data_IF_638417788635
#
_entry.id   IF_638417788635
#
_cell.length_a   1.000
_cell.length_b   1.000
_cell.length_c   1.000
_cell.angle_alpha   90.00
_cell.angle_beta   90.00
_cell.angle_gamma   90.00
#
_symmetry.space_group_name_H-M   'P 1'
#
loop_
_entity.id
_entity.type
_entity.pdbx_description
1 polymer ?
#
# COMPACT_ATOMS: atom_id res chain seq x y z
N UNK A 1 4.29 -66.26 -41.92
CA UNK A 1 4.45 -65.39 -40.95
C UNK A 1 4.63 -63.97 -40.99
N UNK A 2 3.50 -63.15 -40.64
CA UNK A 2 3.66 -61.92 -40.83
C UNK A 2 4.83 -60.72 -39.29
N UNK A 3 5.58 -60.55 -40.32
CA UNK A 3 6.28 -59.85 -38.93
C UNK A 3 5.67 -58.16 -38.73
N UNK A 4 5.35 -58.11 -37.77
CA UNK A 4 4.83 -56.29 -37.07
C UNK A 4 5.92 -55.25 -36.98
N UNK A 5 6.16 -55.03 -37.88
CA UNK A 5 7.26 -53.91 -37.43
C UNK A 5 6.48 -52.54 -37.12
N UNK A 6 6.72 -52.62 -35.25
CA UNK A 6 6.26 -51.69 -34.54
C UNK A 6 7.59 -50.19 -34.78
N UNK A 7 7.07 -49.38 -34.64
CA UNK A 7 8.17 -47.68 -35.42
C UNK A 7 8.41 -47.60 -33.94
N UNK A 8 9.76 -47.46 -33.66
CA UNK A 8 10.74 -46.84 -32.89
C UNK A 8 10.01 -45.53 -31.95
N UNK A 9 9.43 -45.89 -30.82
CA UNK A 9 9.44 -44.92 -29.42
C UNK A 9 10.03 -43.97 -29.55
N UNK A 10 9.67 -42.62 -29.32
CA UNK A 10 10.49 -41.53 -29.49
C UNK A 10 11.02 -41.12 -27.61
N UNK A 11 12.61 -41.81 -27.92
CA UNK A 11 13.14 -42.17 -26.25
C UNK A 11 12.53 -40.26 -25.28
N UNK A 12 12.45 -39.80 -24.51
CA UNK A 12 12.43 -39.17 -23.85
C UNK A 12 13.48 -38.10 -23.61
N UNK A 13 13.25 -36.91 -24.32
CA UNK A 13 14.13 -36.18 -24.00
C UNK A 13 14.73 -35.60 -22.75
N UNK A 14 15.80 -35.88 -22.28
CA UNK A 14 16.28 -36.09 -20.61
C UNK A 14 16.32 -34.29 -20.04
N UNK A 15 16.11 -33.24 -20.72
CA UNK A 15 16.57 -32.06 -20.46
C UNK A 15 15.57 -31.47 -21.11
N UNK A 16 14.41 -30.82 -20.42
CA UNK A 16 13.46 -29.10 -20.50
C UNK A 16 14.86 -28.55 -20.28
N UNK A 17 15.44 -27.92 -20.67
CA UNK A 17 16.39 -26.68 -20.49
C UNK A 17 14.97 -25.69 -18.96
N UNK A 18 15.59 -25.65 -17.85
CA UNK A 18 14.59 -25.07 -16.96
C UNK A 18 14.99 -23.33 -17.37
N UNK A 19 14.01 -22.75 -17.55
CA UNK A 19 13.66 -21.51 -17.96
C UNK A 19 14.46 -20.52 -16.98
N UNK A 20 15.46 -19.53 -17.65
CA UNK A 20 16.80 -19.16 -17.17
C UNK A 20 15.52 -18.19 -16.25
N UNK A 21 15.62 -17.70 -15.17
CA UNK A 21 15.21 -16.90 -14.20
C UNK A 21 15.40 -15.17 -14.75
N UNK A 22 14.05 -14.77 -15.11
CA UNK A 22 14.04 -13.55 -15.50
C UNK A 22 15.15 -12.42 -14.69
N UNK A 23 16.00 -11.64 -15.45
CA UNK A 23 16.76 -10.69 -14.96
C UNK A 23 16.37 -9.93 -13.83
N UNK A 24 17.37 -10.10 -12.68
CA UNK A 24 16.65 -9.00 -11.31
C UNK A 24 16.42 -7.72 -11.74
N UNK A 25 15.43 -7.48 -11.87
CA UNK A 25 15.02 -6.08 -12.18
C UNK A 25 15.57 -5.38 -10.87
N UNK A 26 16.53 -4.13 -11.75
CA UNK A 26 17.34 -3.34 -11.07
C UNK A 26 16.85 -2.10 -10.73
N UNK A 27 16.27 -2.07 -9.63
CA UNK A 27 15.31 -0.86 -8.56
C UNK A 27 16.46 -0.28 -8.10
N UNK A 28 16.34 1.23 -7.40
CA UNK A 28 17.07 2.27 -6.43
C UNK A 28 15.98 2.29 -5.45
N UNK A 29 16.45 1.28 -4.33
CA UNK A 29 16.17 1.66 -3.02
C UNK A 29 15.45 2.85 -2.28
N UNK A 30 16.14 3.80 -2.84
CA UNK A 30 15.90 4.94 -1.92
C UNK A 30 14.72 6.28 -2.78
N UNK A 31 14.56 5.82 -4.26
CA UNK A 31 13.66 6.32 -5.06
C UNK A 31 12.14 5.52 -5.15
N UNK A 32 12.24 4.02 -4.57
CA UNK A 32 11.32 3.47 -4.32
C UNK A 32 10.44 3.78 -2.51
N UNK A 33 11.39 3.70 -1.73
CA UNK A 33 11.13 4.89 -0.63
C UNK A 33 10.43 6.20 -0.77
N UNK A 34 10.90 7.03 -1.42
CA UNK A 34 10.18 8.48 -2.05
C UNK A 34 9.00 8.49 -2.61
N UNK A 35 8.90 6.96 -3.58
CA UNK A 35 7.86 7.19 -4.14
C UNK A 35 6.52 6.40 -3.41
N UNK A 36 6.93 5.39 -2.39
CA UNK A 36 6.02 4.88 -1.29
C UNK A 36 5.65 5.92 -0.75
N UNK A 37 6.08 7.19 -0.14
CA UNK A 37 5.84 8.33 0.62
C UNK A 37 5.08 8.91 -0.16
N UNK A 38 5.38 9.52 -1.59
CA UNK A 38 4.56 10.47 -2.11
C UNK A 38 3.19 9.80 -2.62
N UNK A 39 3.46 8.31 -2.97
CA UNK A 39 2.18 7.68 -2.91
C UNK A 39 1.50 8.03 -1.66
N UNK A 40 2.01 7.52 -0.72
CA UNK A 40 1.09 7.60 0.70
C UNK A 40 0.60 8.83 0.60
N UNK A 41 1.17 10.03 0.84
CA UNK A 41 0.35 11.37 1.06
C UNK A 41 -0.59 11.73 0.07
N UNK A 42 -0.46 11.38 -0.87
CA UNK A 42 -1.51 11.59 -2.33
C UNK A 42 -2.85 10.86 -1.86
N UNK A 43 -2.50 9.69 -1.04
CA UNK A 43 -3.71 8.65 -0.89
C UNK A 43 -4.20 8.87 0.45
N UNK A 44 -3.29 9.67 1.20
CA UNK A 44 -3.99 10.17 2.72
C UNK A 44 -4.82 11.25 2.42
N UNK A 45 -4.50 12.61 1.24
CA UNK A 45 -5.47 13.44 0.94
C UNK A 45 -6.76 13.31 0.54
N UNK A 46 -6.49 12.23 -0.77
CA UNK A 46 -7.64 11.72 -1.26
C UNK A 46 -8.47 10.91 -0.18
N UNK A 47 -8.13 9.97 0.51
CA UNK A 47 -9.24 9.54 1.47
C UNK A 47 -9.29 10.38 2.36
N UNK A 48 -8.64 11.65 3.05
CA UNK A 48 -9.50 12.22 3.93
C UNK A 48 -10.42 13.16 3.57
N UNK A 49 -10.05 13.75 1.77
CA UNK A 49 -11.46 14.18 0.87
C UNK A 49 -12.20 13.41 0.54
N UNK A 50 -12.16 12.18 0.47
CA UNK A 50 -13.45 11.69 -0.61
C UNK A 50 -13.97 11.17 1.01
N UNK A 51 -13.64 10.92 2.11
CA UNK A 51 -14.06 10.21 3.33
C UNK A 51 -15.14 11.52 3.69
N UNK A 52 -14.45 12.40 3.89
CA UNK A 52 -15.32 13.67 4.23
C UNK A 52 -16.54 14.28 3.22
N UNK A 53 -16.27 13.92 2.08
CA UNK A 53 -17.56 13.42 1.31
C UNK A 53 -18.65 13.09 1.15
N UNK A 54 -17.99 11.48 1.74
CA UNK A 54 -19.18 10.42 1.77
C UNK A 54 -19.06 9.67 2.80
N UNK A 55 -20.27 10.05 3.77
CA UNK A 55 -20.54 9.84 5.24
C UNK A 55 -20.67 8.19 5.34
N UNK A 56 -19.78 7.16 4.14
CA UNK A 56 -20.04 6.02 4.05
C UNK A 56 -19.03 5.30 4.53
N UNK A 57 -19.27 3.91 5.01
CA UNK A 57 -18.09 2.92 5.51
C UNK A 57 -16.42 3.74 5.18
N UNK A 58 -16.00 3.88 6.47
CA UNK A 58 -14.50 4.61 6.31
C UNK A 58 -13.44 3.23 6.15
N UNK A 59 -13.65 2.07 6.19
CA UNK A 59 -12.81 1.59 6.83
C UNK A 59 -11.84 0.72 5.40
N UNK A 60 -12.45 1.02 4.30
CA UNK A 60 -12.39 0.06 2.71
C UNK A 60 -11.00 1.25 2.57
N UNK A 61 -10.73 2.43 2.56
CA UNK A 61 -9.46 3.32 2.61
C UNK A 61 -7.89 2.78 2.56
N UNK A 62 -7.92 2.25 3.99
CA UNK A 62 -6.73 1.73 4.58
C UNK A 62 -5.82 0.95 3.60
N UNK A 63 -7.31 -0.21 2.71
CA UNK A 63 -6.69 -1.24 1.92
C UNK A 63 -6.08 -0.64 0.54
N UNK A 64 -6.76 0.29 -0.06
CA UNK A 64 -6.13 1.45 -0.88
C UNK A 64 -4.92 2.15 -0.76
N UNK A 65 -5.11 2.72 0.52
CA UNK A 65 -3.58 3.03 0.96
C UNK A 65 -2.85 1.89 0.81
N UNK A 66 -3.00 1.13 1.62
CA UNK A 66 -1.73 -0.07 1.48
C UNK A 66 -0.89 -0.44 0.45
N UNK A 67 -2.02 -0.87 -0.72
CA UNK A 67 -2.15 -1.20 -1.92
C UNK A 67 -1.23 -0.42 -2.75
N UNK A 68 -1.70 1.34 -2.69
CA UNK A 68 -1.01 2.34 -3.53
C UNK A 68 0.70 2.61 -2.93
N UNK A 69 0.54 2.73 -1.82
CA UNK A 69 2.07 2.71 -1.14
C UNK A 69 2.91 1.50 -1.29
N UNK A 70 2.05 -0.15 -1.17
CA UNK A 70 3.21 -1.14 -1.81
C UNK A 70 3.47 -1.56 -3.24
N UNK A 71 2.74 -0.70 -4.09
CA UNK A 71 2.40 -0.80 -5.20
C UNK A 71 3.93 0.23 -5.97
N UNK A 72 3.64 1.21 -5.36
CA UNK A 72 4.92 2.25 -5.93
C UNK A 72 6.37 2.09 -5.22
N UNK A 73 6.18 1.73 -4.06
CA UNK A 73 7.22 1.01 -3.20
C UNK A 73 8.50 -0.17 -4.49
N UNK A 74 7.33 -1.03 -4.85
CA UNK A 74 7.69 -2.06 -5.37
C UNK A 74 8.35 -1.74 -6.48
N UNK A 75 7.22 -1.02 -7.44
CA UNK A 75 7.62 -0.88 -8.74
C UNK A 75 8.67 -0.03 -9.03
N UNK A 76 9.49 1.12 -8.23
CA UNK A 76 10.75 1.67 -8.46
C UNK A 76 11.62 1.14 -7.53
N UNK A 77 11.49 0.93 -6.26
CA UNK A 77 12.88 0.34 -5.46
C UNK A 77 13.13 -1.53 -6.08
N UNK A 78 12.66 -2.02 -6.55
CA UNK A 78 13.07 -3.23 -7.06
C UNK A 78 13.02 -4.40 -6.07
N UNK A 79 13.84 -5.52 -6.54
CA UNK A 79 14.01 -6.46 -5.78
C UNK A 79 15.12 -6.22 -4.39
N UNK A 80 14.04 -5.55 -3.49
CA UNK A 80 15.25 -5.10 -1.98
C UNK A 80 13.79 -5.84 -0.81
N UNK A 81 14.65 -6.59 0.07
CA UNK A 81 14.03 -6.95 1.20
C UNK A 81 14.20 -5.55 2.08
N UNK A 82 14.69 -4.62 2.31
CA UNK A 82 14.10 -3.50 2.79
C UNK A 82 13.00 -2.72 2.72
N UNK A 83 12.51 -2.71 1.23
CA UNK A 83 11.49 -1.79 0.81
C UNK A 83 9.73 -2.67 1.95
N UNK A 84 10.11 -4.14 1.69
CA UNK A 84 8.61 -4.87 2.84
C UNK A 84 8.81 -3.42 4.22
N UNK A 85 9.38 -3.44 4.86
CA UNK A 85 8.86 -3.24 6.36
C UNK A 85 8.92 -1.55 6.23
N UNK A 86 9.64 -0.97 5.35
CA UNK A 86 9.32 0.54 4.92
C UNK A 86 7.65 0.50 4.53
N UNK A 87 7.50 -0.11 3.34
CA UNK A 87 6.48 -0.12 2.51
C UNK A 87 5.49 -0.08 4.02
N UNK A 88 5.25 -1.10 4.86
CA UNK A 88 4.27 -1.30 5.93
C UNK A 88 4.45 0.17 6.75
N UNK A 89 5.21 0.56 7.00
CA UNK A 89 5.59 1.84 8.20
C UNK A 89 4.84 2.47 7.91
N UNK A 90 4.91 3.06 5.56
CA UNK A 90 4.54 3.84 5.35
C UNK A 90 3.41 3.92 5.22
N UNK A 91 2.92 3.04 4.91
CA UNK A 91 1.11 2.42 5.28
C UNK A 91 0.73 2.90 6.33
N UNK A 92 1.38 2.29 7.16
CA UNK A 92 0.34 2.83 8.96
C UNK A 92 0.72 4.57 8.93
N UNK A 93 1.51 5.09 8.59
CA UNK A 93 1.78 6.36 8.67
C UNK A 93 0.83 7.09 7.63
N UNK A 94 0.22 6.50 6.92
CA UNK A 94 -0.35 7.21 5.69
C UNK A 94 -1.89 7.09 5.33
N UNK A 95 -1.99 6.16 6.40
CA UNK A 95 -3.58 5.93 7.17
C UNK A 95 -3.89 6.89 8.43
N UNK A 96 -2.81 7.04 9.39
CA UNK A 96 -2.75 8.06 10.31
C UNK A 96 -2.71 8.70 10.12
N UNK A 97 -2.07 9.52 9.06
CA UNK A 97 -2.26 11.12 8.59
C UNK A 97 -3.59 11.63 7.44
N UNK A 98 -3.86 10.11 6.88
CA UNK A 98 -5.45 10.77 6.79
C UNK A 98 -6.49 10.88 7.05
N UNK A 99 -6.27 9.93 8.44
CA UNK A 99 -7.32 10.16 9.52
C UNK A 99 -7.68 11.60 9.95
N UNK A 100 -6.22 11.97 10.29
CA UNK A 100 -5.94 13.31 11.24
C UNK A 100 -6.53 14.62 9.99
N UNK A 101 -5.99 14.64 8.36
CA UNK A 101 -6.53 14.84 7.45
C UNK A 101 -8.58 15.54 7.40
N UNK A 102 -8.65 14.17 7.99
CA UNK A 102 -9.93 14.05 7.88
C UNK A 102 -10.80 14.25 8.58
N UNK A 103 -10.32 14.73 9.62
CA UNK A 103 -10.80 15.51 11.14
C UNK A 103 -10.65 16.91 11.12
N UNK A 104 -9.70 17.15 10.27
CA UNK A 104 -9.33 18.50 10.14
C UNK A 104 -10.28 19.35 9.48
N UNK A 105 -10.45 18.49 7.99
CA UNK A 105 -11.82 18.67 7.23
C UNK A 105 -13.19 19.06 8.01
N UNK A 106 -13.47 18.22 8.72
CA UNK A 106 -14.82 17.84 9.81
C UNK A 106 -14.98 18.74 10.32
N UNK A 107 -14.21 19.55 10.98
CA UNK A 107 -13.86 20.55 11.70
C UNK A 107 -13.85 21.81 11.50
N UNK A 108 -12.96 21.66 10.44
CA UNK A 108 -12.79 23.60 9.21
C UNK A 108 -14.70 23.76 9.07
N UNK A 109 -15.31 22.23 8.29
CA UNK A 109 -16.57 22.99 8.14
C UNK A 109 -17.47 23.01 9.18
N UNK A 110 -17.58 22.43 10.68
CA UNK A 110 -18.14 22.61 12.10
C UNK A 110 -18.17 24.15 12.51
N UNK A 111 -17.05 24.57 12.17
CA UNK A 111 -16.25 25.78 12.73
C UNK A 111 -16.58 27.01 11.20
N UNK A 112 -17.04 26.56 10.73
CA UNK A 112 -16.99 27.79 9.20
C UNK A 112 -15.94 28.28 9.13
N UNK A 113 -14.79 27.26 8.62
CA UNK A 113 -13.36 27.86 8.68
C UNK A 113 -12.62 27.32 8.02
N UNK A 114 -11.67 27.40 7.76
CA UNK A 114 -9.97 26.25 6.72
C UNK A 114 -9.69 25.36 7.73
N UNK A 115 -8.96 24.68 7.30
CA UNK A 115 -8.27 23.41 7.29
C UNK A 115 -7.21 24.22 8.94
N UNK A 116 -6.50 25.26 8.26
CA UNK A 116 -5.25 25.67 8.00
C UNK A 116 -5.20 26.33 9.84
N UNK A 117 -6.70 27.28 10.17
CA UNK A 117 -7.08 28.23 10.98
C UNK A 117 -7.50 26.29 12.36
N UNK A 118 -8.31 25.65 11.94
CA UNK A 118 -8.41 24.34 13.02
C UNK A 118 -7.40 24.12 13.27
N UNK A 119 -5.79 23.64 12.66
CA UNK A 119 -4.83 23.35 12.92
C UNK A 119 -3.65 24.42 14.24
N UNK A 120 -4.35 26.01 13.60
CA UNK A 120 -3.59 26.46 14.73
C UNK A 120 -4.11 26.47 15.95
N UNK A 121 -5.72 25.91 16.08
CA UNK A 121 -6.72 26.84 17.68
C UNK A 121 -6.03 25.42 18.09
N UNK A 122 -6.25 24.10 17.30
CA UNK A 122 -5.97 22.92 18.19
C UNK A 122 -4.88 21.88 18.40
N UNK A 123 -3.86 22.31 17.44
CA UNK A 123 -2.74 22.24 16.95
C UNK A 123 -3.09 20.71 16.64
N UNK A 124 -1.73 19.96 15.69
CA UNK A 124 -1.71 19.02 15.89
C UNK A 124 -1.47 17.57 16.81
N UNK A 125 -1.38 17.98 18.20
CA UNK A 125 -1.28 17.51 19.67
C UNK A 125 -3.31 16.85 19.84
N UNK A 126 -4.20 18.22 19.44
CA UNK A 126 -5.25 18.41 19.80
C UNK A 126 -6.04 17.23 18.22
N UNK A 127 -5.90 17.42 17.66
CA UNK A 127 -5.86 16.21 16.30
C UNK A 127 -5.35 14.93 16.66
N UNK A 128 -4.88 15.02 16.90
CA UNK A 128 -3.78 13.55 17.70
C UNK A 128 -4.70 12.65 18.52
N UNK A 129 -4.92 13.80 19.51
CA UNK A 129 -6.24 12.94 20.51
C UNK A 129 -7.33 12.88 20.28
N UNK A 130 -8.13 13.48 18.75
CA UNK A 130 -9.59 13.32 18.50
C UNK A 130 -9.05 11.93 17.70
N UNK A 131 -8.01 11.89 16.62
CA UNK A 131 -7.40 10.79 15.76
C UNK A 131 -7.44 9.23 17.09
N UNK A 132 -6.85 9.29 18.03
CA UNK A 132 -6.84 8.70 19.30
C UNK A 132 -8.26 8.09 19.52
N UNK A 133 -9.28 8.73 20.11
CA UNK A 133 -10.08 8.55 20.59
C UNK A 133 -11.41 8.48 19.62
N UNK A 134 -10.93 8.45 18.43
CA UNK A 134 -11.51 8.22 17.22
C UNK A 134 -10.97 6.22 16.87
N UNK A 135 -9.94 5.64 17.32
CA UNK A 135 -9.55 4.45 17.18
C UNK A 135 -10.46 3.63 17.65
N UNK A 136 -11.53 2.99 17.49
CA UNK A 136 -12.32 2.02 17.68
C UNK A 136 -10.93 0.55 17.03
N UNK A 137 -11.25 -0.60 17.76
CA UNK A 137 -10.70 -1.84 17.44
C UNK A 137 -11.01 -2.15 16.02
N UNK A 138 -11.44 -1.60 15.58
CA UNK A 138 -11.79 -1.70 13.58
C UNK A 138 -10.75 -1.26 13.10
N UNK A 139 -10.48 0.00 13.27
CA UNK A 139 -9.33 0.78 12.87
C UNK A 139 -7.91 0.29 12.89
N UNK A 140 -7.92 -0.47 14.18
CA UNK A 140 -6.43 -1.22 13.80
C UNK A 140 -6.17 -2.55 13.44
N UNK A 141 -7.43 -3.17 13.21
CA UNK A 141 -7.53 -4.26 12.35
C UNK A 141 -7.60 -3.47 10.96
N UNK A 142 -7.45 -2.71 10.39
CA UNK A 142 -7.59 -1.77 9.39
C UNK A 142 -6.52 -1.46 8.90
N UNK A 143 -5.63 -0.55 9.93
CA UNK A 143 -4.24 -0.56 9.72
C UNK A 143 -3.59 -1.91 9.91
N UNK A 144 -3.46 -3.07 10.56
CA UNK A 144 -2.88 -4.34 9.94
C UNK A 144 -2.93 -4.65 8.98
N UNK A 145 -4.59 -4.23 7.93
CA UNK A 145 -4.69 -4.91 6.96
C UNK A 145 -3.90 -4.14 6.12
N UNK A 146 -3.88 -2.92 6.04
CA UNK A 146 -3.37 -1.79 5.03
C UNK A 146 -1.59 -2.43 5.06
N UNK A 147 -0.94 -2.80 6.50
CA UNK A 147 0.39 -3.51 6.29
C UNK A 147 0.80 -4.60 5.46
N UNK A 148 -0.09 -5.80 5.58
CA UNK A 148 -0.23 -6.76 4.88
C UNK A 148 -0.35 -6.45 3.13
N UNK A 149 -1.51 -5.64 3.16
CA UNK A 149 -1.43 -5.59 1.57
C UNK A 149 -0.36 -4.47 1.11
N UNK A 150 0.41 -3.62 1.55
CA UNK A 150 1.23 -3.12 1.36
C UNK A 150 2.60 -3.66 1.07
N UNK A 151 2.76 -4.38 1.80
CA UNK A 151 3.75 -6.13 2.33
C UNK A 151 3.45 -7.05 0.49
N UNK A 152 2.27 -7.29 0.41
CA UNK A 152 2.03 -7.84 -0.96
C UNK A 152 2.04 -7.01 -1.66
N UNK A 153 1.60 -6.34 -2.05
CA UNK A 153 1.24 -4.92 -3.23
C UNK A 153 3.19 -5.13 -3.66
N UNK A 154 4.21 -4.84 -2.49
CA UNK A 154 5.27 -4.46 -3.06
C UNK A 154 5.90 -5.81 -3.49
N UNK A 155 5.88 -6.75 -2.88
CA UNK A 155 6.40 -8.19 -3.22
C UNK A 155 5.25 -8.23 -4.95
N UNK A 156 4.45 -8.21 -4.92
CA UNK A 156 4.14 -8.49 -6.54
C UNK A 156 4.37 -7.52 -7.46
N UNK A 157 4.70 -6.43 -7.22
CA UNK A 157 5.69 -5.07 -8.03
C UNK A 157 6.36 -5.42 -8.15
N UNK A 158 7.86 -6.13 -7.51
CA UNK A 158 8.64 -6.20 -7.29
C UNK A 158 8.86 -8.11 -8.15
N UNK A 159 8.44 -8.41 -8.66
CA UNK A 159 7.95 -9.91 -9.32
C UNK A 159 8.20 -9.66 -11.06
#
# INVERSE_FOLDING_TARGET
>A
MSQNFQPPTPAPTPYAEAVAPAPARKGNVGLGVVAAVVAGLIAAAAYGGIMYAIDRERSFGAIGIGLLVGYAAGKIGGRSPVLLPVAGLVSIGSVYLGKMFLFALALAELKNTGVTEVVDIIGIGGLNDIVKESMDFMSYVFIGLSVLVAVGATKKAND
#
